data_IF_373786147238
#
_entry.id   IF_373786147238
#
_cell.length_a   1.000
_cell.length_b   1.000
_cell.length_c   1.000
_cell.angle_alpha   90.00
_cell.angle_beta   90.00
_cell.angle_gamma   90.00
#
_symmetry.space_group_name_H-M   'P 1'
#
loop_
_entity.id
_entity.type
_entity.pdbx_description
1 polymer ?
#
# COMPACT_ATOMS: atom_id res chain seq x y z
N UNK A 1 43.69 15.04 -2.25
CA UNK A 1 43.14 14.90 -0.97
C UNK A 1 43.34 15.85 0.32
N UNK A 2 43.66 17.09 0.65
CA UNK A 2 43.97 17.79 1.50
C UNK A 2 42.73 18.62 1.73
N UNK A 3 41.86 19.44 0.95
CA UNK A 3 41.50 20.65 0.69
C UNK A 3 40.19 19.77 1.72
N UNK A 4 38.71 18.80 1.17
CA UNK A 4 38.01 18.52 1.63
C UNK A 4 38.03 18.30 3.55
N UNK A 5 39.02 17.83 4.10
CA UNK A 5 39.32 17.50 5.34
C UNK A 5 39.81 18.60 5.94
N UNK A 6 40.28 20.15 5.48
CA UNK A 6 40.58 21.13 6.21
C UNK A 6 39.12 21.95 6.39
N UNK A 7 38.15 22.28 5.61
CA UNK A 7 37.15 22.39 5.51
C UNK A 7 36.14 21.82 6.87
N UNK A 8 36.50 20.39 7.18
CA UNK A 8 35.50 19.40 8.19
C UNK A 8 36.27 20.22 9.65
N UNK A 9 37.27 20.34 9.86
CA UNK A 9 38.02 20.92 10.96
C UNK A 9 37.05 22.16 11.46
N UNK A 10 37.16 23.27 10.84
CA UNK A 10 36.95 24.41 10.94
C UNK A 10 35.31 24.88 11.66
N UNK A 11 34.68 24.28 10.54
CA UNK A 11 33.28 24.24 10.88
C UNK A 11 32.31 23.43 11.24
N UNK A 12 32.54 22.53 12.42
CA UNK A 12 31.57 21.32 12.74
C UNK A 12 30.42 21.35 12.74
N UNK A 13 29.63 22.69 13.34
CA UNK A 13 28.71 22.68 13.45
C UNK A 13 27.69 23.22 12.07
N UNK A 14 28.21 23.71 10.52
CA UNK A 14 27.68 23.80 9.20
C UNK A 14 27.60 22.72 8.86
N UNK A 15 28.58 21.80 8.77
CA UNK A 15 28.94 20.06 8.67
C UNK A 15 27.64 19.44 8.97
N UNK A 16 27.28 19.25 10.41
CA UNK A 16 25.98 19.09 10.76
C UNK A 16 24.78 19.03 10.23
N UNK A 17 24.68 20.37 10.04
CA UNK A 17 23.12 20.88 9.47
C UNK A 17 23.22 20.99 7.98
N UNK A 18 24.04 20.52 6.98
CA UNK A 18 23.95 20.45 5.66
C UNK A 18 24.04 18.94 5.44
N UNK A 19 24.29 17.88 6.50
CA UNK A 19 24.15 16.80 6.71
C UNK A 19 23.23 15.78 6.66
N UNK A 20 21.57 16.36 7.00
CA UNK A 20 21.11 15.77 7.49
C UNK A 20 19.54 15.84 6.46
N UNK A 21 19.99 16.76 5.36
CA UNK A 21 19.02 16.73 3.79
C UNK A 21 20.00 16.06 2.66
N UNK A 22 21.13 16.47 3.10
CA UNK A 22 21.89 15.16 1.96
C UNK A 22 21.52 13.43 2.02
N UNK A 23 21.68 13.15 3.64
CA UNK A 23 21.70 11.87 4.17
C UNK A 23 19.88 11.58 3.82
N UNK A 24 18.92 12.10 3.54
CA UNK A 24 17.80 12.09 3.60
C UNK A 24 17.33 12.04 1.83
N UNK A 25 18.32 12.64 1.33
CA UNK A 25 17.95 13.00 0.14
C UNK A 25 18.90 11.42 -0.43
N UNK A 26 20.05 11.16 -0.38
CA UNK A 26 20.49 9.87 -0.28
C UNK A 26 19.61 8.39 0.31
N UNK A 27 18.73 8.55 1.28
CA UNK A 27 17.86 7.39 1.71
C UNK A 27 16.63 7.10 0.45
N UNK A 28 15.95 8.36 0.15
CA UNK A 28 15.38 8.36 -0.81
C UNK A 28 16.00 7.64 -2.37
N UNK A 29 17.22 8.14 -2.88
CA UNK A 29 18.00 7.62 -3.73
C UNK A 29 17.72 6.03 -3.78
N UNK A 30 18.26 5.70 -2.69
CA UNK A 30 18.29 4.31 -1.96
C UNK A 30 16.99 3.73 -2.62
N UNK A 31 16.31 3.85 -1.71
CA UNK A 31 14.82 3.19 -2.21
C UNK A 31 14.33 3.42 -3.81
N UNK A 32 14.53 4.14 -4.42
CA UNK A 32 13.69 4.84 -5.48
C UNK A 32 14.69 3.65 -6.13
N UNK A 33 16.17 3.48 -6.20
CA UNK A 33 17.04 2.68 -7.09
C UNK A 33 16.67 1.13 -6.90
N UNK A 34 16.16 0.88 -4.95
CA UNK A 34 15.70 -0.70 -5.03
C UNK A 34 14.71 -0.75 -5.67
N UNK A 35 13.65 0.32 -5.70
CA UNK A 35 12.27 0.26 -6.23
C UNK A 35 12.30 -0.08 -7.43
N UNK A 36 12.98 0.31 -8.39
CA UNK A 36 13.21 0.43 -9.74
C UNK A 36 13.83 -0.99 -10.21
N UNK A 37 14.93 -1.33 -9.42
CA UNK A 37 15.71 -2.45 -9.99
C UNK A 37 14.48 -3.40 -9.48
N UNK A 38 13.90 -3.76 -8.11
CA UNK A 38 13.24 -4.76 -8.07
C UNK A 38 12.09 -4.74 -9.04
N UNK A 39 11.46 -3.62 -9.90
CA UNK A 39 10.27 -3.62 -10.61
C UNK A 39 11.32 -4.12 -12.13
N UNK A 40 12.17 -3.65 -12.33
CA UNK A 40 13.00 -4.70 -13.62
C UNK A 40 13.29 -5.90 -13.60
N UNK A 41 13.30 -6.64 -11.95
CA UNK A 41 13.56 -7.71 -12.02
C UNK A 41 11.98 -8.26 -11.93
N UNK A 42 11.21 -7.80 -11.89
CA UNK A 42 9.40 -8.62 -12.45
C UNK A 42 9.30 -9.56 -13.77
N UNK A 43 9.60 -8.62 -14.92
CA UNK A 43 9.90 -9.82 -15.84
C UNK A 43 10.43 -10.87 -16.00
N UNK A 44 11.63 -10.66 -15.96
CA UNK A 44 12.41 -11.79 -15.91
C UNK A 44 12.09 -12.86 -14.67
N UNK A 45 11.91 -12.78 -13.48
CA UNK A 45 11.39 -13.41 -12.39
C UNK A 45 9.93 -14.40 -13.13
N UNK A 46 9.54 -13.69 -13.91
CA UNK A 46 8.07 -13.86 -14.46
C UNK A 46 8.00 -15.02 -15.34
N UNK A 47 9.02 -15.00 -16.21
CA UNK A 47 9.36 -15.73 -17.30
C UNK A 47 9.47 -17.03 -16.97
N UNK A 48 11.22 -16.55 -15.80
CA UNK A 48 12.17 -17.84 -15.77
C UNK A 48 11.42 -18.86 -14.57
N UNK A 49 10.88 -18.02 -13.80
CA UNK A 49 10.41 -18.60 -12.32
C UNK A 49 8.93 -18.85 -12.35
N UNK A 50 8.54 -18.94 -12.99
CA UNK A 50 7.07 -19.55 -13.62
C UNK A 50 6.11 -20.52 -12.08
N UNK A 51 6.65 -21.52 -11.88
CA UNK A 51 6.89 -22.59 -11.19
C UNK A 51 6.84 -22.21 -9.74
N UNK A 52 7.54 -21.51 -9.15
CA UNK A 52 8.15 -21.03 -8.20
C UNK A 52 6.87 -20.04 -8.11
N UNK A 53 6.57 -18.78 -8.61
CA UNK A 53 5.38 -18.14 -8.88
C UNK A 53 3.87 -18.51 -8.65
N UNK A 54 3.47 -19.76 -9.25
CA UNK A 54 2.50 -20.88 -9.10
C UNK A 54 2.34 -21.13 -7.67
N UNK A 55 3.93 -21.55 -6.88
CA UNK A 55 4.30 -21.96 -5.86
C UNK A 55 3.52 -20.87 -4.98
N UNK A 56 3.92 -19.71 -4.66
CA UNK A 56 3.79 -18.30 -3.42
C UNK A 56 2.41 -18.47 -4.19
N UNK A 57 2.29 -18.66 -5.27
CA UNK A 57 0.23 -18.03 -5.43
C UNK A 57 -0.42 -19.03 -4.40
N UNK A 58 0.07 -20.41 -4.83
CA UNK A 58 -0.41 -21.24 -4.37
C UNK A 58 -0.60 -21.48 -2.93
N UNK A 59 0.36 -21.32 -2.02
CA UNK A 59 0.67 -20.89 -0.76
C UNK A 59 0.29 -19.69 -0.49
N UNK A 60 -0.05 -18.38 -0.76
CA UNK A 60 -0.32 -17.27 -0.10
C UNK A 60 -2.40 -17.71 -0.36
N UNK A 61 -2.69 -18.38 -1.25
CA UNK A 61 -3.91 -18.50 -1.76
C UNK A 61 -5.11 -20.17 -0.63
N UNK A 62 -3.78 -21.21 -0.69
CA UNK A 62 -4.56 -22.56 0.15
C UNK A 62 -4.08 -22.24 1.58
N UNK A 63 -3.16 -21.14 2.40
CA UNK A 63 -2.58 -21.73 3.36
C UNK A 63 -4.06 -21.19 4.38
N UNK A 64 -4.00 -21.79 5.80
CA UNK A 64 -4.75 -21.06 6.49
C UNK A 64 -4.59 -20.34 7.31
N UNK A 65 -3.53 -19.71 7.25
CA UNK A 65 -3.61 -17.61 7.90
C UNK A 65 -3.67 -17.39 6.34
N UNK A 66 -3.84 -17.48 5.28
CA UNK A 66 -4.65 -16.47 4.47
C UNK A 66 -6.01 -16.67 4.07
N UNK A 67 -6.61 -17.87 4.31
CA UNK A 67 -7.77 -17.80 4.43
C UNK A 67 -8.26 -16.94 5.93
N UNK A 68 -7.99 -17.02 6.52
CA UNK A 68 -8.05 -15.89 7.48
C UNK A 68 -8.01 -14.73 7.25
N UNK A 69 -7.05 -14.51 6.42
CA UNK A 69 -6.70 -13.04 6.18
C UNK A 69 -8.21 -12.62 4.83
N UNK A 70 -8.22 -13.28 3.72
CA UNK A 70 -9.44 -13.42 2.68
C UNK A 70 -10.55 -13.12 3.58
N UNK A 71 -10.95 -13.97 4.37
CA UNK A 71 -12.27 -13.68 4.84
C UNK A 71 -12.33 -12.78 6.38
N UNK A 72 -11.12 -12.21 6.30
CA UNK A 72 -10.90 -10.76 7.33
C UNK A 72 -11.26 -10.11 6.78
N UNK A 73 -10.61 -10.20 4.84
CA UNK A 73 -10.87 -8.87 4.29
C UNK A 73 -11.79 -8.36 3.77
N UNK A 74 -12.53 -9.34 3.24
CA UNK A 74 -14.24 -9.37 3.12
C UNK A 74 -14.99 -8.85 4.15
N UNK A 75 -14.67 -9.29 5.00
CA UNK A 75 -15.59 -8.93 6.22
C UNK A 75 -15.54 -7.47 6.69
N UNK A 76 -14.02 -6.87 6.47
CA UNK A 76 -13.88 -5.69 6.38
C UNK A 76 -14.21 -4.42 5.48
N UNK A 77 -14.35 -5.03 4.59
CA UNK A 77 -14.62 -4.80 3.11
C UNK A 77 -16.47 -4.52 2.72
N UNK A 78 -16.55 -5.28 3.21
CA UNK A 78 -18.12 -5.33 3.24
C UNK A 78 -18.54 -4.79 4.19
N UNK A 79 -18.06 -4.76 5.75
CA UNK A 79 -18.64 -3.65 6.72
C UNK A 79 -18.56 -2.38 6.77
N UNK A 80 -16.75 -1.85 5.68
CA UNK A 80 -17.43 -0.45 5.01
C UNK A 80 -17.54 -0.03 4.18
N UNK A 81 -18.22 -0.82 3.40
CA UNK A 81 -18.84 -0.73 1.93
C UNK A 81 -20.45 -0.12 2.44
N UNK A 82 -20.64 -0.80 3.02
CA UNK A 82 -22.43 -0.88 3.71
C UNK A 82 -22.49 0.37 4.76
N UNK A 83 -21.47 0.59 5.45
CA UNK A 83 -21.64 1.65 6.31
C UNK A 83 -21.27 3.00 6.06
N UNK A 84 -20.25 3.05 5.14
CA UNK A 84 -20.37 4.12 3.69
C UNK A 84 -21.51 4.50 3.00
N UNK A 85 -21.68 3.56 2.23
CA UNK A 85 -23.11 2.98 1.54
C UNK A 85 -24.50 3.79 2.30
N UNK A 86 -24.70 3.47 3.68
CA UNK A 86 -25.85 3.92 4.44
C UNK A 86 -25.31 5.31 5.17
N UNK A 87 -24.16 5.45 5.51
CA UNK A 87 -23.97 7.44 5.40
C UNK A 87 -24.00 8.29 4.28
N UNK A 88 -23.94 7.44 2.99
CA UNK A 88 -23.57 8.40 1.86
C UNK A 88 -25.51 8.65 1.27
N UNK A 89 -26.34 7.24 1.71
CA UNK A 89 -27.87 7.66 1.25
C UNK A 89 -28.47 8.51 2.37
N UNK A 90 -28.05 8.48 3.80
CA UNK A 90 -28.73 9.84 4.61
C UNK A 90 -28.38 11.00 4.19
N UNK A 91 -26.91 11.03 4.24
CA UNK A 91 -26.24 12.43 3.51
C UNK A 91 -27.44 12.84 1.84
N UNK A 92 -27.06 11.81 1.21
CA UNK A 92 -27.79 12.31 -0.13
C UNK A 92 -29.42 12.80 0.55
N UNK A 93 -30.02 12.02 0.92
CA UNK A 93 -31.31 12.19 1.13
C UNK A 93 -31.83 13.81 1.93
N UNK A 94 -30.47 14.14 2.83
CA UNK A 94 -30.88 15.58 2.86
C UNK A 94 -30.46 16.39 2.08
N UNK A 95 -29.60 16.47 1.34
CA UNK A 95 -29.05 17.43 0.10
C UNK A 95 -29.39 17.61 -0.96
N UNK A 96 -30.72 16.51 -1.31
CA UNK A 96 -31.66 16.27 -2.22
C UNK A 96 -32.83 16.50 -1.72
N UNK A 97 -33.10 16.99 -0.36
CA UNK A 97 -34.40 16.93 0.33
C UNK A 97 -34.41 18.67 0.16
N UNK A 98 -33.01 19.12 0.35
CA UNK A 98 -33.30 20.62 0.43
C UNK A 98 -33.13 21.16 -1.21
N UNK A 99 -32.86 20.48 -1.80
CA UNK A 99 -33.74 20.83 -3.22
C UNK A 99 -34.59 20.55 -3.91
N UNK A 100 -35.42 19.33 -3.60
CA UNK A 100 -36.65 19.37 -3.48
C UNK A 100 -36.89 18.06 -4.40
N UNK A 101 -35.72 17.18 -4.64
CA UNK A 101 -35.75 16.34 -5.76
C UNK A 101 -35.05 14.74 -5.15
N UNK A 102 -35.99 14.44 -4.05
CA UNK A 102 -35.53 13.40 -3.24
C UNK A 102 -35.67 12.30 -4.06
N UNK A 103 -36.52 11.92 -4.69
CA UNK A 103 -36.55 10.99 -5.60
C UNK A 103 -35.91 10.41 -6.44
N UNK A 104 -34.70 11.06 -6.58
CA UNK A 104 -33.46 10.81 -7.11
C UNK A 104 -32.09 10.31 -6.24
N UNK A 105 -32.15 10.24 -4.75
CA UNK A 105 -31.82 9.94 -3.88
C UNK A 105 -31.37 8.56 -4.08
N UNK A 106 -32.04 7.90 -4.45
CA UNK A 106 -31.44 6.08 -4.77
C UNK A 106 -30.54 6.05 -5.59
N UNK A 107 -30.74 6.96 -7.05
CA UNK A 107 -30.14 6.98 -7.97
C UNK A 107 -28.77 7.16 -7.54
N UNK A 108 -28.49 8.48 -7.23
CA UNK A 108 -27.35 8.96 -6.90
C UNK A 108 -26.44 7.95 -5.70
N UNK A 109 -27.51 7.08 -4.87
CA UNK A 109 -26.75 6.48 -3.96
C UNK A 109 -25.97 4.82 -4.80
N UNK A 110 -27.06 4.78 -6.01
CA UNK A 110 -26.71 3.76 -6.92
C UNK A 110 -25.58 3.98 -7.31
N UNK A 111 -25.76 5.61 -7.94
CA UNK A 111 -24.54 5.76 -8.99
C UNK A 111 -22.87 5.89 -8.17
N UNK A 112 -23.01 6.80 -6.89
CA UNK A 112 -21.78 6.75 -6.06
C UNK A 112 -21.08 5.78 -5.48
N UNK A 113 -21.88 4.55 -4.93
CA UNK A 113 -21.89 3.73 -4.27
C UNK A 113 -21.02 2.61 -4.89
N UNK A 114 -21.35 2.51 -6.34
CA UNK A 114 -20.89 1.45 -7.48
C UNK A 114 -19.50 1.75 -7.73
N UNK A 115 -19.53 3.14 -8.31
CA UNK A 115 -18.84 3.94 -9.19
C UNK A 115 -17.39 4.58 -8.12
N UNK A 116 -17.46 4.99 -6.97
CA UNK A 116 -16.67 5.67 -6.28
C UNK A 116 -16.64 4.61 -4.86
N UNK A 117 -17.52 5.01 -3.90
CA UNK A 117 -17.57 4.28 -2.58
C UNK A 117 -16.83 2.41 -2.97
N UNK A 118 -17.34 1.62 -3.39
CA UNK A 118 -17.18 0.76 -3.32
C UNK A 118 -16.14 0.07 -3.79
N UNK A 119 -15.19 0.83 -5.20
CA UNK A 119 -13.72 0.68 -5.60
C UNK A 119 -12.96 1.58 -4.69
N UNK A 120 -12.71 2.53 -3.95
CA UNK A 120 -12.04 3.16 -2.97
C UNK A 120 -11.63 2.03 -1.75
N UNK A 121 -12.62 2.05 -1.18
CA UNK A 121 -12.95 1.08 -0.33
C UNK A 121 -12.49 -0.33 -0.58
N UNK A 122 -12.29 -0.48 -1.62
CA UNK A 122 -11.75 -2.17 -1.79
C UNK A 122 -10.30 -2.13 -1.75
N UNK A 123 -9.83 -0.88 -2.48
CA UNK A 123 -8.56 -0.26 -2.85
C UNK A 123 -8.00 -0.28 -1.76
N UNK A 124 -8.19 0.85 -0.44
CA UNK A 124 -7.82 0.67 0.74
C UNK A 124 -7.81 -0.57 1.60
N UNK A 125 -9.03 -1.16 1.39
CA UNK A 125 -9.09 -2.22 2.38
C UNK A 125 -8.27 -3.75 1.69
N UNK A 126 -7.66 -3.71 0.59
CA UNK A 126 -7.15 -4.13 0.13
C UNK A 126 -5.47 -3.90 0.23
N UNK A 127 -4.79 -3.19 0.47
CA UNK A 127 -4.03 -2.49 0.25
C UNK A 127 -3.15 -2.75 1.84
N UNK A 128 -4.47 -2.24 2.47
CA UNK A 128 -4.15 -2.52 4.17
C UNK A 128 -3.51 -4.02 4.31
N UNK A 129 -4.96 -4.63 4.24
CA UNK A 129 -4.33 -6.32 4.84
C UNK A 129 -3.14 -6.71 3.58
N UNK A 130 -3.64 -6.65 2.25
CA UNK A 130 -2.41 -7.68 1.53
C UNK A 130 -0.51 -6.85 1.61
N UNK A 131 -0.83 -5.81 2.40
CA UNK A 131 0.34 -4.44 2.11
C UNK A 131 1.08 -5.20 3.80
N UNK A 132 -0.01 -5.12 5.05
CA UNK A 132 1.01 -5.66 5.97
C UNK A 132 1.28 -7.46 5.83
N UNK A 133 0.40 -8.31 5.37
CA UNK A 133 0.53 -9.69 5.15
C UNK A 133 2.00 -9.62 3.90
N UNK A 134 2.13 -9.30 3.06
CA UNK A 134 3.60 -9.43 2.39
C UNK A 134 4.76 -8.93 3.29
N UNK A 135 4.71 -8.02 3.55
CA UNK A 135 5.38 -7.14 4.60
C UNK A 135 5.71 -8.04 5.86
N UNK A 136 5.12 -9.10 6.09
CA UNK A 136 5.05 -9.91 7.45
C UNK A 136 5.84 -10.74 7.19
N UNK A 137 5.74 -11.54 5.61
CA UNK A 137 6.30 -12.66 5.18
C UNK A 137 7.56 -12.19 4.88
N UNK A 138 8.12 -11.11 4.13
CA UNK A 138 9.38 -10.34 4.09
C UNK A 138 10.35 -10.62 5.13
N UNK A 139 9.63 -10.36 5.97
CA UNK A 139 9.93 -10.24 8.04
C UNK A 139 10.67 -11.34 8.26
N UNK A 140 9.30 -12.39 7.73
CA UNK A 140 9.82 -13.80 8.39
C UNK A 140 10.89 -14.21 7.65
N UNK A 141 10.75 -13.86 6.23
CA UNK A 141 12.17 -14.32 5.47
C UNK A 141 13.51 -13.74 6.01
N UNK A 142 13.57 -12.74 6.47
CA UNK A 142 14.78 -12.38 6.89
C UNK A 142 14.90 -12.43 8.45
N UNK A 143 14.20 -13.22 8.93
CA UNK A 143 14.43 -13.85 10.48
C UNK A 143 14.38 -15.22 10.51
N UNK A 144 14.26 -16.05 9.11
CA UNK A 144 14.80 -17.05 8.60
C UNK A 144 16.52 -16.94 8.29
N UNK A 145 16.41 -16.20 7.82
CA UNK A 145 18.16 -15.74 7.05
C UNK A 145 18.25 -16.08 5.81
N UNK A 146 16.76 -16.86 4.76
CA UNK A 146 16.63 -16.77 4.08
C UNK A 146 16.89 -15.76 2.42
N UNK A 147 17.37 -14.58 2.89
CA UNK A 147 16.95 -13.56 1.93
C UNK A 147 18.97 -13.56 1.83
N UNK A 148 19.79 -14.14 2.76
CA UNK A 148 21.00 -13.77 2.44
C UNK A 148 22.03 -15.07 2.12
N UNK A 149 21.21 -16.34 2.06
CA UNK A 149 22.03 -17.19 1.83
C UNK A 149 22.22 -17.13 0.55
#
# INVERSE_FOLDING_TARGET
MGTVQVIRSTYPRLTHGLRRPVDFLGRIGDHMLFYVRALAGVPHAAVHFRKEIVRLIAEISMGAGTLAMIGGTVAIVGFLTLAAGGTLAIQGYSSLGDIGIEALTGFLAAFINVRIAAPVVAGIGLAATFGAGVTAQLGAMRINEEIDA
#
